data_IF_343256264427
#
_entry.id   IF_343256264427
#
_cell.length_a   1.000
_cell.length_b   1.000
_cell.length_c   1.000
_cell.angle_alpha   90.00
_cell.angle_beta   90.00
_cell.angle_gamma   90.00
#
_symmetry.space_group_name_H-M   'P 1'
#
loop_
_entity.id
_entity.type
_entity.pdbx_description
1 polymer ?
#
# COMPACT_ATOMS: atom_id res chain seq x y z
N UNK A 1 -8.43 9.06 5.28
CA UNK A 1 -8.06 9.38 6.45
C UNK A 1 -7.87 8.13 7.03
N UNK A 2 -7.55 8.04 8.38
CA UNK A 2 -8.01 6.67 9.35
C UNK A 2 -8.45 5.30 8.44
N UNK A 3 -7.84 5.04 7.49
CA UNK A 3 -8.33 3.65 7.10
C UNK A 3 -7.15 2.67 7.24
N UNK A 4 -6.36 3.00 8.18
CA UNK A 4 -5.22 1.84 8.59
C UNK A 4 -3.81 1.47 7.52
N UNK A 5 -3.97 2.21 6.44
CA UNK A 5 -2.88 2.49 5.58
C UNK A 5 -1.17 1.80 6.00
N UNK A 6 -0.65 2.81 6.98
CA UNK A 6 0.33 2.19 7.59
C UNK A 6 0.35 1.31 8.51
N UNK A 7 -0.48 0.68 8.86
CA UNK A 7 -0.86 -0.20 10.02
C UNK A 7 -0.80 -1.54 9.00
N UNK A 8 -1.49 -1.42 7.71
CA UNK A 8 -1.77 -2.53 6.77
C UNK A 8 -0.11 -2.64 6.03
N UNK A 9 0.06 -1.74 5.13
CA UNK A 9 1.80 -1.79 5.07
C UNK A 9 3.01 -2.32 6.22
N UNK A 10 2.59 -1.86 7.45
CA UNK A 10 3.74 -2.31 8.20
C UNK A 10 3.35 -4.19 8.65
N UNK A 11 1.93 -4.11 8.95
CA UNK A 11 1.68 -5.82 8.98
C UNK A 11 2.27 -6.49 7.46
N UNK A 12 2.06 -6.36 6.69
CA UNK A 12 2.92 -6.83 5.09
C UNK A 12 4.06 -6.56 5.41
N UNK A 13 4.64 -5.49 5.48
CA UNK A 13 6.10 -5.96 5.72
C UNK A 13 6.67 -7.09 6.58
N UNK A 14 5.72 -6.77 7.96
CA UNK A 14 5.80 -7.78 8.55
C UNK A 14 5.87 -9.57 7.89
N UNK A 15 5.28 -9.63 7.61
CA UNK A 15 4.89 -10.80 6.87
C UNK A 15 6.24 -11.19 5.61
N UNK A 16 6.38 -10.19 5.07
CA UNK A 16 7.85 -10.86 4.78
C UNK A 16 8.67 -10.99 5.23
N UNK A 17 9.00 -10.51 6.40
CA UNK A 17 10.24 -10.79 7.33
C UNK A 17 9.54 -12.03 7.73
N UNK A 18 8.65 -12.96 8.04
CA UNK A 18 8.37 -14.16 9.19
C UNK A 18 8.57 -14.48 7.62
N UNK A 19 8.53 -14.55 6.49
CA UNK A 19 8.71 -15.54 5.82
C UNK A 19 10.38 -15.55 5.08
N UNK A 20 11.23 -14.80 5.80
CA UNK A 20 12.58 -14.81 6.01
C UNK A 20 13.32 -14.04 4.42
N UNK A 21 12.42 -12.90 3.64
CA UNK A 21 12.57 -12.20 3.04
C UNK A 21 12.69 -10.61 3.91
N UNK A 22 13.53 -9.86 2.65
CA UNK A 22 14.12 -8.39 2.62
C UNK A 22 12.76 -7.84 2.32
N UNK A 23 12.82 -6.35 3.09
CA UNK A 23 11.46 -5.81 3.28
C UNK A 23 11.88 -4.17 3.41
N UNK A 24 11.63 -3.51 2.58
CA UNK A 24 11.61 -2.13 2.59
C UNK A 24 10.30 -1.21 2.13
N UNK A 25 10.38 -0.07 3.16
CA UNK A 25 9.03 0.76 3.02
C UNK A 25 9.24 2.22 2.54
N UNK A 26 8.56 2.86 1.85
CA UNK A 26 8.27 4.06 1.32
C UNK A 26 6.73 4.39 1.37
N UNK A 27 7.19 5.76 2.49
CA UNK A 27 5.87 6.89 2.18
C UNK A 27 6.41 7.88 1.87
N UNK A 28 5.34 7.58 0.27
CA UNK A 28 5.46 8.22 -0.89
C UNK A 28 4.42 9.79 -1.06
N UNK A 29 3.70 9.72 -0.39
CA UNK A 29 3.00 10.96 -0.18
C UNK A 29 2.13 11.12 1.22
N UNK A 30 1.63 12.40 1.32
CA UNK A 30 0.88 12.41 2.41
C UNK A 30 1.67 13.48 3.42
N UNK A 31 1.74 14.38 4.48
CA UNK A 31 2.42 14.72 5.50
C UNK A 31 2.92 14.14 6.13
N UNK A 32 4.26 14.85 6.28
CA UNK A 32 5.58 13.89 7.70
C UNK A 32 4.57 13.64 8.82
N UNK A 33 4.87 12.27 9.10
CA UNK A 33 4.31 11.92 10.97
C UNK A 33 5.36 10.53 10.77
N UNK A 34 6.60 11.05 11.66
CA UNK A 34 7.57 9.51 11.93
C UNK A 34 7.12 8.57 12.51
N UNK A 35 5.61 8.73 13.21
CA UNK A 35 5.06 7.42 13.74
C UNK A 35 5.00 6.48 12.86
N UNK A 36 4.65 6.57 11.74
CA UNK A 36 4.03 5.67 10.13
C UNK A 36 5.26 5.41 9.86
N UNK A 37 6.83 5.96 9.78
CA UNK A 37 8.14 5.03 9.81
C UNK A 37 8.25 3.97 10.75
N UNK A 38 8.35 4.70 12.13
CA UNK A 38 8.89 3.88 13.10
C UNK A 38 7.98 2.84 13.15
N UNK A 39 6.61 3.05 13.32
CA UNK A 39 5.90 1.60 13.15
C UNK A 39 6.46 0.09 12.27
N UNK A 40 6.21 1.01 11.06
CA UNK A 40 6.67 0.21 9.98
C UNK A 40 8.71 -0.52 10.25
N UNK A 41 9.31 0.40 10.91
CA UNK A 41 10.63 -0.19 11.07
C UNK A 41 11.03 -0.95 12.45
N UNK A 42 10.15 -0.78 13.46
CA UNK A 42 9.97 -1.55 14.49
C UNK A 42 9.31 -3.26 14.31
N UNK A 43 8.07 -3.09 13.19
CA UNK A 43 7.63 -4.50 12.81
C UNK A 43 8.42 -5.30 11.36
N UNK A 44 9.85 -4.80 11.34
CA UNK A 44 11.15 -5.59 11.15
C UNK A 44 11.75 -5.21 9.32
N UNK A 45 11.05 -3.76 8.75
CA UNK A 45 11.72 -2.93 7.74
C UNK A 45 13.04 -3.21 7.71
N UNK A 46 13.42 -3.58 6.69
CA UNK A 46 15.08 -3.60 6.64
C UNK A 46 15.72 -1.95 6.26
N UNK A 47 14.82 -1.02 5.78
CA UNK A 47 15.20 -0.05 5.62
C UNK A 47 13.41 0.95 5.27
N UNK A 48 13.79 2.05 5.62
CA UNK A 48 12.49 2.96 5.54
C UNK A 48 12.75 4.22 4.90
N UNK A 49 12.10 4.71 4.12
CA UNK A 49 11.62 6.16 3.90
C UNK A 49 10.99 6.65 3.37
N UNK A 50 10.94 8.07 3.26
CA UNK A 50 9.62 8.84 3.35
C UNK A 50 10.07 10.29 2.33
N UNK A 51 9.08 10.97 1.66
CA UNK A 51 9.23 12.14 1.59
C UNK A 51 9.40 13.59 1.82
N UNK A 52 9.38 13.07 3.47
CA UNK A 52 10.39 14.30 4.10
C UNK A 52 11.95 14.17 4.35
N UNK A 53 12.80 12.64 3.78
CA UNK A 53 13.57 13.13 3.60
C UNK A 53 14.71 13.91 2.41
N UNK A 54 13.67 14.23 1.54
CA UNK A 54 13.99 15.34 0.39
C UNK A 54 13.85 16.21 0.53
N UNK A 55 13.46 16.96 1.80
CA UNK A 55 12.95 17.93 2.32
C UNK A 55 11.14 18.25 1.89
N UNK A 56 10.53 17.31 1.72
CA UNK A 56 8.82 18.00 1.49
C UNK A 56 8.07 17.72 3.04
N UNK A 57 7.59 18.51 3.18
CA UNK A 57 6.74 18.52 5.11
C UNK A 57 5.43 17.72 4.36
N UNK A 58 5.00 18.11 3.03
CA UNK A 58 4.02 17.56 2.39
C UNK A 58 3.95 17.43 1.40
N UNK A 59 3.32 16.15 0.60
CA UNK A 59 3.38 16.34 -1.05
C UNK A 59 2.07 17.25 -1.63
N UNK A 60 1.61 17.88 -0.53
CA UNK A 60 0.12 18.95 -0.78
C UNK A 60 0.78 19.30 -2.16
N UNK A 61 0.52 20.01 -3.14
CA UNK A 61 0.94 21.11 -4.53
C UNK A 61 1.73 20.27 -5.16
N UNK A 62 1.88 19.27 -5.17
CA UNK A 62 3.50 18.56 -6.05
C UNK A 62 2.59 18.01 -6.95
N UNK A 63 3.37 18.21 -8.58
CA UNK A 63 2.94 18.26 -9.85
C UNK A 63 3.38 16.66 -9.97
N UNK A 64 3.20 16.24 -10.97
CA UNK A 64 3.64 14.92 -11.67
C UNK A 64 5.09 14.44 -11.81
N UNK A 65 5.89 15.34 -12.11
CA UNK A 65 7.25 15.19 -12.14
C UNK A 65 7.94 15.33 -10.95
N UNK A 66 7.35 16.02 -9.96
CA UNK A 66 7.78 15.95 -8.59
C UNK A 66 7.78 14.39 -7.68
N UNK A 67 6.33 14.19 -8.25
CA UNK A 67 6.44 13.10 -7.38
C UNK A 67 6.59 11.97 -8.16
N UNK A 68 6.73 11.58 -9.26
CA UNK A 68 7.48 10.43 -10.10
C UNK A 68 9.26 10.56 -9.57
N UNK A 69 10.04 11.66 -9.78
CA UNK A 69 11.09 11.93 -9.00
C UNK A 69 11.31 11.28 -8.00
N UNK A 70 10.44 12.16 -6.81
CA UNK A 70 10.76 11.18 -5.63
C UNK A 70 10.14 10.18 -5.43
N UNK A 71 9.06 9.32 -6.15
CA UNK A 71 9.11 7.89 -6.40
C UNK A 71 10.54 7.33 -6.55
N UNK A 72 11.25 7.81 -7.76
CA UNK A 72 11.99 6.99 -8.11
C UNK A 72 13.46 7.36 -6.95
N UNK A 73 14.02 8.18 -6.64
CA UNK A 73 14.72 8.52 -5.57
C UNK A 73 14.29 8.22 -4.18
N UNK A 74 13.14 7.95 -3.83
CA UNK A 74 12.83 6.61 -2.70
C UNK A 74 13.11 5.19 -3.19
N UNK A 75 12.79 5.09 -4.23
CA UNK A 75 13.17 3.51 -4.65
C UNK A 75 14.79 3.00 -4.59
N UNK A 76 15.17 4.43 -5.23
CA UNK A 76 16.74 4.19 -5.52
C UNK A 76 17.07 3.96 -3.78
N UNK A 77 17.02 4.77 -3.39
CA UNK A 77 17.85 5.14 -1.49
C UNK A 77 17.15 3.56 -1.35
N UNK A 78 15.77 2.89 -1.05
CA UNK A 78 15.46 1.45 -0.16
C UNK A 78 16.57 0.61 -0.72
N UNK A 79 16.38 0.39 -2.49
CA UNK A 79 17.49 -0.18 -3.12
C UNK A 79 18.89 -0.84 -2.60
N UNK A 80 18.82 -0.04 -1.65
CA UNK A 80 21.21 0.26 -1.42
C UNK A 80 21.11 -1.15 -0.41
N UNK A 81 19.86 -1.26 0.23
CA UNK A 81 19.60 -2.89 0.99
C UNK A 81 19.07 -4.26 0.33
N UNK A 82 18.63 -3.89 -0.32
CA UNK A 82 18.51 -5.22 -1.82
C UNK A 82 17.19 -5.62 -1.38
N UNK A 83 16.40 -4.90 -0.97
CA UNK A 83 14.74 -5.51 -0.63
C UNK A 83 14.53 -6.73 -1.83
N UNK A 84 13.28 -7.92 -1.41
CA UNK A 84 12.58 -8.88 -2.36
C UNK A 84 11.95 -7.96 -2.62
N UNK A 85 11.28 -7.39 -1.70
CA UNK A 85 10.25 -6.29 -1.71
C UNK A 85 10.10 -5.39 -1.08
N UNK A 86 9.37 -4.15 -1.80
CA UNK A 86 8.95 -2.60 -1.83
C UNK A 86 7.66 -2.47 -0.85
N UNK A 87 7.18 -2.22 0.09
CA UNK A 87 5.83 -1.60 0.17
C UNK A 87 5.77 -0.12 0.38
N UNK A 88 4.89 0.07 -0.45
CA UNK A 88 4.50 1.74 -1.08
C UNK A 88 3.54 2.29 0.03
N UNK A 89 3.30 3.15 0.71
CA UNK A 89 2.24 3.96 1.18
C UNK A 89 1.73 5.26 0.62
N UNK A 90 1.02 4.93 -0.19
CA UNK A 90 -0.03 6.30 -1.14
C UNK A 90 -0.96 6.68 -0.02
N UNK A 91 -0.95 8.06 0.89
CA UNK A 91 -1.71 8.60 1.41
C UNK A 91 -2.14 9.74 0.95
N UNK A 92 -3.54 10.28 1.15
CA UNK A 92 -4.09 10.27 2.08
C UNK A 92 -5.99 9.44 1.31
N UNK A 93 -6.14 9.83 0.75
CA UNK A 93 -7.22 9.25 -0.32
C UNK A 93 -7.42 8.98 -1.70
N UNK A 94 -7.96 8.03 -2.57
CA UNK A 94 -7.56 8.06 -3.48
C UNK A 94 -8.46 8.86 -4.54
N UNK A 95 -9.05 9.77 -4.07
CA UNK A 95 -9.48 11.05 -4.73
C UNK A 95 -8.91 12.20 -4.38
N UNK A 96 -8.00 12.28 -3.42
CA UNK A 96 -7.21 13.47 -3.23
C UNK A 96 -6.35 13.42 -4.23
N UNK A 97 -5.94 15.13 -4.99
CA UNK A 97 -5.36 15.27 -5.82
C UNK A 97 -3.93 14.75 -6.78
N UNK A 98 -2.97 14.45 -5.14
CA UNK A 98 -1.86 13.93 -5.47
C UNK A 98 -1.76 11.91 -5.91
N UNK A 99 -2.27 11.82 -5.21
CA UNK A 99 -2.77 9.84 -5.05
C UNK A 99 -3.53 9.88 -6.30
N UNK A 100 -4.73 10.36 -6.72
CA UNK A 100 -5.26 10.37 -8.16
C UNK A 100 -4.06 10.52 -9.38
N UNK A 101 -3.44 11.46 -8.96
CA UNK A 101 -2.52 11.87 -10.28
C UNK A 101 -1.39 10.30 -10.78
N UNK A 102 -0.88 10.45 -8.83
CA UNK A 102 0.11 9.27 -9.14
C UNK A 102 -0.68 7.43 -9.55
N UNK A 103 -1.62 7.37 -9.30
CA UNK A 103 -3.20 6.29 -9.77
C UNK A 103 -3.22 6.29 -11.32
N UNK A 104 -3.42 7.34 -11.92
CA UNK A 104 -3.43 7.38 -12.93
C UNK A 104 -2.54 7.51 -14.03
N UNK A 105 -1.09 7.66 -13.18
CA UNK A 105 -0.10 8.19 -14.04
C UNK A 105 0.64 6.65 -14.43
N UNK A 106 0.81 6.34 -16.10
CA UNK A 106 0.69 5.30 -16.33
C UNK A 106 2.69 4.86 -16.19
N UNK A 107 3.16 6.03 -16.01
CA UNK A 107 4.76 5.42 -15.31
C UNK A 107 4.82 4.48 -13.88
N UNK A 108 4.33 5.23 -13.41
CA UNK A 108 3.98 4.71 -11.92
C UNK A 108 3.14 3.42 -11.81
N UNK A 109 1.81 2.73 -12.12
CA UNK A 109 1.46 2.32 -12.81
C UNK A 109 2.32 0.89 -13.21
N UNK A 110 3.09 0.87 -14.10
CA UNK A 110 3.46 0.21 -14.92
C UNK A 110 4.65 -0.36 -13.90
N UNK A 111 5.10 0.40 -12.71
CA UNK A 111 6.07 0.31 -11.63
C UNK A 111 5.71 -0.56 -10.52
N UNK A 112 4.40 -0.70 -10.64
CA UNK A 112 3.38 -1.74 -9.52
C UNK A 112 3.32 -2.56 -9.75
N UNK A 113 3.98 -3.91 -9.22
CA UNK A 113 3.16 -5.21 -8.70
C UNK A 113 1.84 -5.38 -8.59
N UNK A 114 1.75 -4.59 -7.61
CA UNK A 114 0.32 -5.27 -6.82
C UNK A 114 -0.52 -4.37 -5.96
N UNK A 115 -1.31 -3.89 -5.19
CA UNK A 115 -2.16 -3.13 -5.04
C UNK A 115 -3.05 -3.90 -3.89
N UNK A 116 -2.65 -3.23 -2.71
CA UNK A 116 -3.92 -3.81 -1.57
C UNK A 116 -4.53 -2.25 -0.88
N UNK A 117 -5.79 -2.57 -1.27
CA UNK A 117 -6.56 -1.30 -0.89
C UNK A 117 -6.99 -1.33 0.63
N UNK A 118 -7.05 -0.08 1.59
CA UNK A 118 -6.96 -0.16 2.79
C UNK A 118 -8.39 1.19 2.88
N UNK A 119 -9.15 0.48 3.26
CA UNK A 119 -10.96 0.42 3.83
C UNK A 119 -10.93 0.96 5.41
N UNK A 120 -11.93 2.02 6.09
CA UNK A 120 -12.07 2.21 6.93
C UNK A 120 -13.69 1.16 6.88
N UNK A 121 -14.56 1.54 6.29
CA UNK A 121 -15.44 0.77 6.26
C UNK A 121 -16.03 0.25 4.75
N UNK A 122 -16.68 -0.89 4.81
CA UNK A 122 -17.56 -1.71 3.81
C UNK A 122 -17.94 -0.74 2.27
N UNK A 123 -18.86 -0.07 2.30
CA UNK A 123 -19.02 1.19 1.49
C UNK A 123 -17.71 1.95 0.90
N UNK A 124 -16.62 2.27 1.62
CA UNK A 124 -15.74 3.15 1.22
C UNK A 124 -14.85 1.56 0.40
N UNK A 125 -14.36 0.24 1.07
CA UNK A 125 -14.21 -0.58 0.87
C UNK A 125 -14.82 -0.64 -1.05
N UNK A 126 -15.64 -1.28 -1.06
CA UNK A 126 -16.79 -1.56 -2.42
C UNK A 126 -16.12 -0.56 -3.53
N UNK A 127 -16.69 0.93 -3.23
CA UNK A 127 -16.38 2.00 -4.15
C UNK A 127 -15.32 1.94 -4.54
N UNK A 128 -14.24 2.02 -3.56
CA UNK A 128 -12.82 2.10 -3.72
C UNK A 128 -12.09 0.94 -4.49
N UNK A 129 -12.41 -0.11 -4.86
CA UNK A 129 -12.16 -1.45 -5.35
C UNK A 129 -13.00 -0.82 -6.53
N UNK A 130 -14.23 -0.46 -7.26
CA UNK A 130 -14.60 -0.49 -8.58
C UNK A 130 -14.20 0.94 -9.04
N UNK A 131 -13.72 2.19 -8.09
CA UNK A 131 -12.96 3.18 -8.37
C UNK A 131 -11.61 2.90 -8.81
N UNK A 132 -10.91 2.09 -8.15
CA UNK A 132 -9.52 1.58 -8.48
C UNK A 132 -9.39 0.86 -9.50
N UNK A 133 -10.24 -0.18 -9.86
CA UNK A 133 -10.45 -0.83 -11.32
C UNK A 133 -10.49 -0.06 -12.81
N UNK A 134 -12.24 1.18 -12.34
CA UNK A 134 -11.90 2.09 -13.33
C UNK A 134 -10.83 2.69 -13.97
N UNK A 135 -9.56 2.61 -13.36
CA UNK A 135 -8.30 3.19 -13.49
C UNK A 135 -7.24 2.21 -13.64
N UNK A 136 -8.03 0.91 -14.02
CA UNK A 136 -7.02 0.41 -14.88
C UNK A 136 -6.38 -0.31 -13.21
N UNK A 137 -5.75 -0.19 -12.04
CA UNK A 137 -5.63 -0.91 -10.87
C UNK A 137 -6.42 -1.90 -10.59
N UNK A 138 -6.07 -3.07 -10.39
CA UNK A 138 -6.75 -4.29 -10.38
C UNK A 138 -6.59 -4.80 -8.39
N UNK A 139 -7.10 -3.83 -7.02
CA UNK A 139 -6.76 -4.57 -5.89
C UNK A 139 -6.46 -6.08 -6.03
N UNK A 140 -5.43 -6.89 -5.01
CA UNK A 140 -5.64 -8.24 -5.19
C UNK A 140 -5.83 -8.31 -3.56
N UNK A 141 -6.19 -7.57 -2.80
CA UNK A 141 -6.75 -7.64 -1.69
C UNK A 141 -7.30 -6.37 -0.99
N UNK A 142 -8.08 -6.47 0.03
CA UNK A 142 -8.74 -5.02 0.78
C UNK A 142 -7.93 -5.42 2.44
N UNK A 143 -7.97 -4.71 2.78
CA UNK A 143 -7.89 -4.72 4.09
C UNK A 143 -7.77 -3.35 4.86
N UNK A 144 -7.25 -2.88 6.01
CA UNK A 144 -7.27 -1.51 7.07
C UNK A 144 -8.32 -2.08 8.10
N UNK A 145 -8.87 -0.76 8.41
CA UNK A 145 -9.76 -0.85 9.74
C UNK A 145 -11.31 -1.30 9.82
N UNK A 146 -11.52 -1.47 8.18
CA UNK A 146 -13.07 -2.75 8.33
C UNK A 146 -12.44 -3.83 8.50
N UNK A 147 -11.49 -4.39 8.68
CA UNK A 147 -11.32 -5.73 9.13
C UNK A 147 -11.35 -5.75 10.80
N UNK A 148 -11.48 -4.94 11.08
CA UNK A 148 -11.82 -5.05 12.91
C UNK A 148 -13.18 -5.92 13.06
N UNK A 149 -14.08 -5.51 12.07
CA UNK A 149 -15.19 -6.42 12.25
C UNK A 149 -15.86 -6.91 11.04
N UNK A 150 -16.39 -8.23 11.61
CA UNK A 150 -16.57 -9.40 11.21
C UNK A 150 -17.76 -9.39 9.90
N UNK A 151 -18.34 -8.29 10.79
CA UNK A 151 -19.85 -7.46 9.42
C UNK A 151 -19.58 -7.02 8.46
N UNK A 152 -18.44 -6.07 8.70
CA UNK A 152 -17.73 -5.38 7.17
C UNK A 152 -17.26 -6.32 6.41
N UNK A 153 -16.17 -7.35 7.16
CA UNK A 153 -15.74 -8.00 6.04
C UNK A 153 -16.58 -8.88 4.97
N UNK A 154 -17.40 -9.47 5.74
CA UNK A 154 -18.74 -10.20 5.37
C UNK A 154 -19.22 -9.26 4.11
N UNK A 155 -19.84 -7.98 4.19
CA UNK A 155 -20.17 -7.40 3.30
C UNK A 155 -19.12 -7.21 2.32
N UNK A 156 -18.27 -6.59 2.57
CA UNK A 156 -17.16 -7.01 1.15
C UNK A 156 -17.18 -7.79 0.38
N UNK A 157 -16.79 -9.09 1.17
CA UNK A 157 -17.07 -10.24 0.48
C UNK A 157 -18.07 -10.67 -0.31
N UNK A 158 -19.51 -10.23 0.33
CA UNK A 158 -20.07 -10.59 -0.56
C UNK A 158 -20.51 -9.66 -1.96
N UNK A 159 -19.89 -8.38 -1.87
CA UNK A 159 -19.95 -7.82 -3.02
C UNK A 159 -18.75 -7.11 -4.19
N UNK A 160 -17.60 -7.86 -3.90
CA UNK A 160 -16.45 -7.54 -4.54
C UNK A 160 -16.18 -9.50 -4.49
N UNK A 161 -15.22 -9.45 -5.61
CA UNK A 161 -14.62 -10.36 -5.67
C UNK A 161 -13.00 -10.38 -4.76
N UNK A 162 -12.55 -9.49 -4.62
CA UNK A 162 -11.63 -9.19 -4.17
C UNK A 162 -11.20 -9.61 -2.43
N UNK A 163 -10.29 -10.42 -2.29
CA UNK A 163 -10.70 -10.81 -0.88
C UNK A 163 -10.40 -9.94 0.03
N UNK A 164 -10.30 -10.12 1.22
CA UNK A 164 -10.30 -9.22 2.37
C UNK A 164 -9.27 -10.18 3.38
N UNK A 165 -8.10 -9.44 3.52
CA UNK A 165 -7.17 -9.88 4.70
C UNK A 165 -6.81 -8.89 5.94
N UNK A 166 -7.14 -9.68 6.94
CA UNK A 166 -7.02 -9.19 8.24
C UNK A 166 -5.47 -8.71 8.68
N UNK A 167 -5.25 -7.87 9.72
CA UNK A 167 -3.86 -7.65 9.57
C UNK A 167 -2.83 -9.29 9.93
N UNK A 168 -3.57 -10.07 10.60
CA UNK A 168 -3.20 -11.38 11.71
C UNK A 168 -2.63 -12.07 10.32
N UNK A 169 -2.96 -12.32 9.18
CA UNK A 169 -3.39 -12.96 7.99
C UNK A 169 -2.42 -12.57 7.16
N UNK A 170 -2.00 -11.05 7.15
CA UNK A 170 -1.14 -10.36 6.17
C UNK A 170 0.39 -10.32 6.87
N UNK A 171 0.71 -10.21 8.04
CA UNK A 171 1.83 -10.72 9.31
C UNK A 171 2.02 -11.96 9.28
N UNK A 172 1.02 -13.16 8.44
CA UNK A 172 1.47 -14.10 8.37
C UNK A 172 2.22 -14.13 6.66
N UNK A 173 3.84 -15.21 7.13
CA UNK A 173 4.48 -15.26 5.80
C UNK A 173 3.81 -16.26 4.74
N UNK A 174 3.08 -16.92 5.09
CA UNK A 174 3.01 -17.27 3.66
C UNK A 174 1.76 -17.46 2.88
N UNK A 175 0.89 -16.55 3.69
CA UNK A 175 0.13 -15.85 2.94
C UNK A 175 0.37 -14.57 2.73
N UNK A 176 1.49 -13.78 3.09
CA UNK A 176 2.13 -12.65 2.80
C UNK A 176 2.87 -12.74 1.22
N UNK A 177 3.59 -13.77 0.85
CA UNK A 177 4.03 -14.63 -0.06
C UNK A 177 2.48 -14.78 -1.38
N UNK A 178 1.69 -15.78 -0.71
CA UNK A 178 1.03 -16.23 -1.62
C UNK A 178 0.36 -15.33 -2.39
N UNK A 179 -0.20 -14.16 -1.46
CA UNK A 179 -0.40 -13.14 -2.23
C UNK A 179 -0.53 -12.50 -3.29
N UNK A 180 1.36 -12.51 -2.92
CA UNK A 180 1.57 -12.02 -4.32
C UNK A 180 1.88 -12.93 -5.69
N UNK A 181 1.36 -14.47 -5.41
CA UNK A 181 0.85 -15.31 -6.15
C UNK A 181 1.13 -15.12 -8.58
N UNK A 182 1.36 -15.55 -9.42
CA UNK A 182 1.11 -15.05 -10.01
C UNK A 182 -0.19 -15.81 -10.71
N UNK A 183 -0.93 -16.38 -10.01
CA UNK A 183 -2.40 -17.08 -10.47
C UNK A 183 -3.32 -16.08 -9.73
N UNK A 184 -2.77 -15.35 -8.69
CA UNK A 184 -4.08 -14.26 -8.07
C UNK A 184 -3.76 -12.55 -8.42
N UNK A 185 -2.81 -12.24 -9.23
CA UNK A 185 -2.12 -11.15 -9.84
C UNK A 185 -2.71 -11.21 -11.31
N UNK A 186 -2.94 -12.11 -11.89
CA UNK A 186 -2.99 -12.62 -13.37
C UNK A 186 -5.17 -12.92 -13.01
N UNK A 187 -5.34 -13.32 -12.13
CA UNK A 187 -6.68 -13.65 -11.93
C UNK A 187 -7.86 -12.25 -11.60
N UNK A 188 -7.31 -11.37 -11.60
CA UNK A 188 -7.78 -10.03 -11.69
C UNK A 188 -7.48 -8.78 -12.67
N UNK A 189 -6.94 -9.62 -13.78
CA UNK A 189 -6.64 -8.51 -15.03
C UNK A 189 -7.64 -8.86 -15.72
#
# INVERSE_FOLDING_TARGET
MDSGKTTTAAYMVNGFKSSGKKAAFIKLTGTVYTKDTDLVYDLGADMVAHFGDYGFPSTYMCNENELLDLFESLVADVSKVQPDYIVIEIADGIYERETKMLLNCRTFKDSVEAVIFSAGDSLAAINGVETLQRWGLYPIGVSGMLTTSPLLIREVQENTYVPVYTLEQLSNGDTAINILSPDLIHATN
#
